data_IF_792502891412
#
_entry.id   IF_792502891412
#
_cell.length_a   1.000
_cell.length_b   1.000
_cell.length_c   1.000
_cell.angle_alpha   90.00
_cell.angle_beta   90.00
_cell.angle_gamma   90.00
#
_symmetry.space_group_name_H-M   'P 1'
#
loop_
_entity.id
_entity.type
_entity.pdbx_description
1 polymer ?
#
# COMPACT_ATOMS: atom_id res chain seq x y z
N UNK A 1 1.40 -0.95 -10.80
CA UNK A 1 1.41 0.36 -11.01
C UNK A 1 2.69 0.69 -10.31
N UNK A 2 2.97 2.19 -10.28
CA UNK A 2 4.45 2.89 -9.51
C UNK A 2 4.45 4.40 -9.51
N UNK A 3 5.22 4.55 -8.63
CA UNK A 3 5.04 5.67 -7.72
C UNK A 3 6.59 6.00 -7.74
N UNK A 4 6.62 7.69 -7.44
CA UNK A 4 8.09 8.50 -7.05
C UNK A 4 7.99 8.74 -5.70
N UNK A 5 8.82 8.71 -4.94
CA UNK A 5 8.84 9.41 -3.28
C UNK A 5 10.14 10.65 -3.89
N UNK A 6 9.38 11.89 -4.24
CA UNK A 6 10.44 13.02 -4.12
C UNK A 6 11.19 13.29 -3.16
N UNK A 7 12.17 13.47 -2.57
CA UNK A 7 13.18 14.05 -1.47
C UNK A 7 13.24 15.68 -1.88
N UNK A 8 12.43 16.58 -0.74
CA UNK A 8 12.84 17.79 -0.66
C UNK A 8 13.38 17.84 0.74
N UNK A 9 14.89 18.54 0.70
CA UNK A 9 15.75 18.03 1.86
C UNK A 9 14.97 16.61 3.23
N UNK A 10 14.52 17.42 4.07
CA UNK A 10 13.78 16.65 5.00
C UNK A 10 11.87 16.14 4.83
N UNK A 11 11.62 16.67 3.88
CA UNK A 11 10.24 16.29 3.11
C UNK A 11 10.38 15.37 2.39
N UNK A 12 9.10 14.45 2.37
CA UNK A 12 9.19 13.50 1.23
C UNK A 12 7.94 13.74 0.59
N UNK A 13 7.89 13.44 -0.64
CA UNK A 13 6.26 13.54 -1.29
C UNK A 13 5.73 12.55 -2.18
N UNK A 14 4.88 11.99 -2.42
CA UNK A 14 4.81 10.76 -3.21
C UNK A 14 3.79 11.35 -4.39
N UNK A 15 4.22 10.86 -5.70
CA UNK A 15 3.79 11.09 -6.89
C UNK A 15 3.21 9.75 -7.81
N UNK A 16 2.16 9.69 -7.95
CA UNK A 16 1.90 8.06 -9.02
C UNK A 16 2.90 8.28 -10.15
N UNK A 17 3.14 7.55 -10.84
CA UNK A 17 3.43 7.55 -12.62
C UNK A 17 2.81 6.98 -12.65
N UNK A 18 2.02 8.30 -14.05
CA UNK A 18 0.80 8.01 -14.68
C UNK A 18 1.50 6.41 -16.14
N UNK A 19 0.71 5.75 -15.92
CA UNK A 19 0.92 4.86 -17.66
C UNK A 19 0.43 5.97 -18.40
N UNK A 20 1.43 6.17 -19.83
CA UNK A 20 1.00 6.67 -20.95
C UNK A 20 -0.01 5.56 -21.68
N UNK A 21 -1.22 5.59 -21.19
CA UNK A 21 -2.18 4.63 -22.12
C UNK A 21 -2.66 6.10 -23.35
N UNK A 22 -2.05 5.85 -24.56
CA UNK A 22 -2.02 6.90 -25.22
C UNK A 22 -3.74 6.74 -25.97
N UNK A 23 -4.39 7.70 -25.67
CA UNK A 23 -5.28 8.45 -26.17
C UNK A 23 -6.04 9.91 -26.13
N UNK A 24 -4.99 10.36 -25.91
CA UNK A 24 -6.11 12.12 -26.11
C UNK A 24 -4.43 12.89 -26.85
N UNK A 25 -5.48 13.41 -28.31
CA UNK A 25 -4.64 14.54 -29.05
C UNK A 25 -5.02 15.93 -28.13
N UNK A 26 -3.88 16.18 -28.24
CA UNK A 26 -4.09 18.16 -28.11
C UNK A 26 -4.76 18.51 -26.38
N UNK A 27 -3.31 18.96 -25.70
CA UNK A 27 -3.20 19.80 -25.08
C UNK A 27 -1.98 20.12 -24.32
N UNK A 28 -1.24 21.52 -24.40
CA UNK A 28 0.16 21.86 -24.25
C UNK A 28 -0.11 22.05 -22.86
N UNK A 29 0.66 20.89 -21.73
CA UNK A 29 0.71 21.09 -20.60
C UNK A 29 1.78 20.24 -20.30
N UNK A 30 3.37 20.13 -20.13
CA UNK A 30 4.38 19.44 -19.91
C UNK A 30 4.66 17.94 -19.66
N UNK A 31 4.91 17.67 -21.03
CA UNK A 31 5.84 16.01 -20.83
C UNK A 31 6.86 16.62 -20.23
N UNK A 32 6.07 16.29 -18.43
CA UNK A 32 7.84 16.16 -17.58
C UNK A 32 8.42 15.26 -17.88
N UNK A 33 9.69 14.65 -18.65
CA UNK A 33 10.64 13.64 -18.53
C UNK A 33 10.77 13.88 -16.62
N UNK A 34 10.26 12.83 -16.57
CA UNK A 34 10.40 12.51 -14.63
C UNK A 34 11.92 12.06 -14.69
N UNK A 35 12.35 13.28 -14.59
CA UNK A 35 14.20 13.02 -14.02
C UNK A 35 13.93 12.90 -13.02
N UNK A 36 14.48 11.67 -12.13
CA UNK A 36 14.52 10.99 -10.95
C UNK A 36 15.50 11.74 -10.55
N UNK A 37 15.80 12.67 -9.41
CA UNK A 37 17.30 13.02 -8.29
C UNK A 37 17.52 12.29 -7.77
N UNK A 38 19.23 12.14 -7.38
CA UNK A 38 19.72 11.14 -6.77
C UNK A 38 19.02 10.60 -5.40
N UNK A 39 18.37 11.75 -4.63
CA UNK A 39 17.66 11.28 -3.66
C UNK A 39 16.49 11.07 -3.89
N UNK A 40 15.77 10.81 -4.71
CA UNK A 40 13.99 10.22 -5.65
C UNK A 40 14.20 8.78 -4.97
N UNK A 41 13.18 7.87 -4.70
CA UNK A 41 13.07 6.49 -4.60
C UNK A 41 11.92 6.19 -5.86
N UNK A 42 12.18 5.49 -6.81
CA UNK A 42 11.37 4.84 -7.46
C UNK A 42 11.12 3.61 -6.92
N UNK A 43 9.33 3.47 -7.00
CA UNK A 43 8.68 2.09 -6.18
C UNK A 43 7.54 1.64 -7.44
N UNK A 44 8.79 0.96 -7.99
CA UNK A 44 8.17 0.16 -9.44
C UNK A 44 7.18 -1.29 -8.41
N UNK A 45 7.32 -1.62 -7.57
CA UNK A 45 6.75 -3.08 -7.15
C UNK A 45 6.31 -2.61 -5.92
N UNK A 46 5.13 -3.41 -5.05
CA UNK A 46 5.07 -3.89 -3.46
C UNK A 46 6.36 -4.21 -2.67
N UNK A 47 7.18 -5.42 -3.62
CA UNK A 47 8.11 -5.75 -2.93
C UNK A 47 9.03 -4.93 -2.58
N UNK A 48 9.33 -3.78 -3.66
CA UNK A 48 10.57 -2.07 -3.67
C UNK A 48 10.40 -1.81 -2.25
N UNK A 49 9.26 -1.28 -2.32
CA UNK A 49 8.00 -0.80 -0.98
C UNK A 49 8.29 -1.53 -0.22
N UNK A 50 8.08 -2.74 0.03
CA UNK A 50 8.31 -3.55 1.10
C UNK A 50 9.63 -3.47 1.93
N UNK A 51 10.43 -3.30 1.15
CA UNK A 51 12.32 -3.80 1.26
C UNK A 51 12.20 -1.99 2.15
N UNK A 52 11.81 -1.39 1.54
CA UNK A 52 12.32 -0.07 1.61
C UNK A 52 11.66 0.29 3.03
N UNK A 53 10.48 -0.16 3.44
CA UNK A 53 10.59 0.16 5.03
C UNK A 53 11.26 -0.80 5.78
N UNK A 54 11.12 -1.71 5.43
CA UNK A 54 11.98 -2.84 6.50
C UNK A 54 13.58 -2.16 6.61
N UNK A 55 13.91 -1.37 5.93
CA UNK A 55 15.18 -0.55 5.86
C UNK A 55 15.47 0.82 6.34
N UNK A 56 13.83 0.89 6.76
CA UNK A 56 13.39 2.45 7.29
C UNK A 56 12.98 2.15 9.14
N UNK A 57 14.09 3.28 9.77
CA UNK A 57 12.98 2.98 11.27
C UNK A 57 11.87 4.05 11.15
N UNK A 58 11.10 3.97 11.82
CA UNK A 58 9.63 4.87 12.26
C UNK A 58 9.65 5.67 12.24
N UNK A 59 11.23 6.26 12.84
CA UNK A 59 11.50 7.71 13.26
C UNK A 59 11.57 8.57 11.95
N UNK A 60 12.29 7.61 11.11
CA UNK A 60 12.32 8.56 9.75
C UNK A 60 11.94 9.44 9.29
N UNK A 61 11.94 10.54 8.92
CA UNK A 61 11.21 11.21 7.34
C UNK A 61 10.32 10.69 6.52
N UNK A 62 11.04 9.47 6.00
CA UNK A 62 10.64 8.94 4.93
C UNK A 62 9.66 8.04 5.11
N UNK A 63 9.64 7.47 6.30
CA UNK A 63 8.63 6.77 6.93
C UNK A 63 6.85 6.85 6.74
N UNK A 64 6.68 8.30 7.10
CA UNK A 64 5.22 8.88 6.53
C UNK A 64 5.15 8.74 5.15
N UNK A 65 5.90 8.82 4.14
CA UNK A 65 6.01 8.74 2.57
C UNK A 65 5.30 7.22 2.18
N UNK A 66 6.43 6.33 2.59
CA UNK A 66 6.13 4.81 2.89
C UNK A 66 4.71 4.49 2.66
N UNK A 67 4.38 5.20 4.46
CA UNK A 67 2.99 4.48 4.82
C UNK A 67 1.97 5.07 3.46
N UNK A 68 1.63 5.75 3.17
CA UNK A 68 1.13 6.35 2.02
C UNK A 68 1.20 5.69 0.76
N UNK A 69 2.83 5.63 0.24
CA UNK A 69 2.43 4.81 -0.42
C UNK A 69 1.66 3.27 -0.43
N UNK A 70 2.28 3.19 0.56
CA UNK A 70 1.01 1.66 0.83
C UNK A 70 -0.12 1.56 1.10
N UNK A 71 -0.83 2.59 1.21
CA UNK A 71 -2.27 2.89 1.11
C UNK A 71 -2.72 3.00 -0.39
N UNK A 72 -2.15 3.76 -1.35
CA UNK A 72 -2.29 3.83 -2.52
C UNK A 72 -2.06 2.46 -3.40
N UNK A 73 -1.16 1.43 -2.25
CA UNK A 73 -1.13 -0.26 -3.16
C UNK A 73 -2.23 -0.83 -2.49
N UNK A 74 -2.31 -0.59 -1.50
CA UNK A 74 -3.84 -1.16 -0.97
C UNK A 74 -5.36 -1.09 -1.59
N UNK A 75 -5.37 0.28 -2.09
CA UNK A 75 -6.25 0.76 -2.60
C UNK A 75 -6.57 0.42 -4.17
N UNK A 76 -5.33 -0.33 -4.67
CA UNK A 76 -5.53 -1.17 -5.66
C UNK A 76 -4.53 -2.25 -5.56
N UNK A 77 -5.25 -3.68 -4.97
CA UNK A 77 -4.47 -4.84 -4.77
C UNK A 77 -4.64 -5.85 -6.61
N UNK A 78 -5.18 -5.40 -7.33
CA UNK A 78 -5.03 -5.84 -8.51
C UNK A 78 -3.96 -5.54 -9.19
N UNK A 79 -3.01 -4.31 -8.52
CA UNK A 79 -1.86 -4.65 -9.59
C UNK A 79 -0.37 -5.33 -8.60
N UNK A 80 -0.95 -5.80 -7.60
CA UNK A 80 -0.09 -6.56 -6.65
C UNK A 80 0.30 -8.07 -7.00
N UNK A 81 1.56 -8.66 -7.56
CA UNK A 81 1.87 -9.35 -8.41
C UNK A 81 1.59 -10.63 -7.33
N UNK A 82 2.25 -11.05 -6.57
CA UNK A 82 2.22 -11.80 -5.62
C UNK A 82 1.70 -12.12 -3.92
N UNK A 83 1.14 -13.48 -3.43
CA UNK A 83 0.67 -13.40 -2.38
C UNK A 83 1.32 -13.19 -0.99
N UNK A 84 2.67 -12.95 -0.85
CA UNK A 84 3.68 -12.79 -0.45
C UNK A 84 3.51 -11.00 -0.19
N UNK A 85 3.45 -10.55 -1.29
CA UNK A 85 3.41 -9.02 -1.20
C UNK A 85 2.00 -8.43 -0.39
N UNK A 86 1.10 -9.09 -0.49
CA UNK A 86 -0.44 -8.68 -0.18
C UNK A 86 -0.27 -9.11 1.30
N UNK A 87 0.04 -10.18 2.01
CA UNK A 87 0.33 -10.36 3.34
C UNK A 87 1.67 -9.05 3.75
N UNK A 88 2.72 -8.87 3.27
CA UNK A 88 4.12 -8.28 3.48
C UNK A 88 3.09 -6.87 3.76
N UNK A 89 2.11 -6.19 3.25
CA UNK A 89 1.50 -4.37 2.82
C UNK A 89 0.61 -4.31 4.24
N UNK A 90 -0.54 -5.75 4.32
CA UNK A 90 -1.38 -6.19 5.44
C UNK A 90 -0.65 -6.19 6.89
N UNK A 91 0.09 -6.61 7.22
CA UNK A 91 1.05 -7.16 8.36
C UNK A 91 1.55 -5.66 8.65
N UNK A 92 2.06 -4.86 7.96
CA UNK A 92 2.72 -3.76 8.07
C UNK A 92 1.61 -2.62 8.68
N UNK A 93 0.20 -3.00 7.46
CA UNK A 93 -1.17 -2.22 8.06
C UNK A 93 -1.41 -2.05 9.29
N UNK A 94 -1.34 -3.70 9.91
CA UNK A 94 -1.79 -3.84 11.59
C UNK A 94 -0.85 -3.82 12.45
N UNK A 95 0.55 -3.79 12.19
CA UNK A 95 1.57 -3.00 13.13
C UNK A 95 1.40 -1.51 13.41
N UNK A 96 1.45 -1.02 12.15
CA UNK A 96 1.01 0.30 12.50
C UNK A 96 0.03 0.77 13.71
N UNK A 97 -1.38 0.16 13.29
CA UNK A 97 -2.36 0.32 13.89
C UNK A 97 -2.18 -0.48 15.64
N UNK A 98 -0.99 -1.21 15.48
CA UNK A 98 -0.98 -1.93 16.91
C UNK A 98 -2.05 -3.46 17.13
N UNK A 99 -1.95 -3.78 15.91
CA UNK A 99 -3.03 -4.31 16.21
C UNK A 99 -2.24 -6.25 15.69
N UNK A 100 -2.48 -7.42 16.25
CA UNK A 100 -1.85 -8.23 17.10
C UNK A 100 -2.44 -9.45 16.37
N UNK A 101 -2.31 -10.19 15.16
CA UNK A 101 -2.60 -10.97 14.23
C UNK A 101 -3.22 -12.32 15.46
N UNK A 102 -2.00 -12.94 16.47
CA UNK A 102 -2.04 -13.98 17.20
C UNK A 102 -2.32 -15.36 16.55
N UNK A 103 -1.77 -15.61 15.26
CA UNK A 103 -1.93 -16.87 14.45
C UNK A 103 -3.33 -17.01 13.51
N UNK A 104 -4.28 -16.16 13.78
CA UNK A 104 -5.19 -15.91 12.89
C UNK A 104 -5.19 -15.39 11.66
N UNK A 105 -5.99 -15.81 10.59
CA UNK A 105 -6.25 -15.40 9.54
C UNK A 105 -6.41 -13.99 8.92
N UNK A 106 -6.41 -13.62 7.79
CA UNK A 106 -6.89 -12.15 7.60
C UNK A 106 -8.17 -12.24 8.08
N UNK A 107 -9.08 -13.05 7.53
CA UNK A 107 -10.42 -12.91 7.88
C UNK A 107 -11.11 -13.42 9.20
N UNK A 108 -10.45 -14.06 9.91
CA UNK A 108 -10.63 -14.29 11.69
C UNK A 108 -10.21 -12.94 11.70
N UNK A 109 -9.13 -12.48 11.91
CA UNK A 109 -8.77 -10.87 12.39
C UNK A 109 -10.12 -9.54 12.38
N UNK A 110 -10.29 -9.55 10.88
CA UNK A 110 -11.41 -8.58 10.46
C UNK A 110 -12.48 -9.07 10.89
N UNK A 111 -13.17 -10.15 11.11
CA UNK A 111 -14.60 -10.60 11.79
C UNK A 111 -14.04 -10.31 13.35
N UNK A 112 -12.81 -10.42 14.18
CA UNK A 112 -12.68 -10.32 15.58
C UNK A 112 -12.79 -8.16 15.52
N UNK A 113 -12.42 -7.76 14.43
CA UNK A 113 -12.34 -6.29 14.44
C UNK A 113 -13.51 -5.98 14.39
N UNK A 114 -14.53 -6.32 14.18
CA UNK A 114 -15.91 -5.96 13.49
C UNK A 114 -16.61 -6.08 14.55
N UNK A 115 -16.26 -7.34 15.25
CA UNK A 115 -17.15 -7.72 16.59
C UNK A 115 -16.99 -6.45 17.83
N UNK A 116 -15.47 -6.21 17.71
CA UNK A 116 -14.97 -5.28 18.58
C UNK A 116 -15.72 -3.34 18.19
N UNK A 117 -16.32 -3.23 16.91
CA UNK A 117 -16.64 -2.38 16.78
C UNK A 117 -18.20 -2.24 17.03
N UNK A 118 -18.50 -3.41 16.66
CA UNK A 118 -19.84 -3.41 17.15
C UNK A 118 -20.66 -3.61 18.46
N UNK A 119 -19.64 -4.22 19.20
CA UNK A 119 -19.78 -3.94 20.92
C UNK A 119 -19.27 -2.70 21.27
N UNK A 120 -18.69 -1.78 20.67
CA UNK A 120 -18.42 -0.79 21.07
C UNK A 120 -19.18 0.70 20.49
N UNK A 121 -20.29 0.23 19.24
CA UNK A 121 -20.95 1.07 18.83
C UNK A 121 -19.84 2.18 18.32
N UNK A 122 -18.83 2.12 17.51
CA UNK A 122 -17.54 2.83 17.06
C UNK A 122 -17.21 2.05 15.53
N UNK A 123 -16.78 3.09 14.53
CA UNK A 123 -16.09 2.52 12.79
C UNK A 123 -14.47 2.80 13.08
N UNK A 124 -14.34 2.32 14.47
CA UNK A 124 -12.56 2.42 14.60
C UNK A 124 -12.08 1.62 13.59
N UNK A 125 -12.60 0.40 13.31
CA UNK A 125 -11.41 0.10 12.57
C UNK A 125 -12.24 -0.44 10.74
N UNK A 126 -13.09 0.03 10.90
CA UNK A 126 -13.47 -0.07 9.51
C UNK A 126 -12.61 0.34 8.30
N UNK A 127 -12.01 0.77 8.51
CA UNK A 127 -11.07 1.12 7.08
C UNK A 127 -10.12 -0.05 6.87
N UNK A 128 -9.91 -0.35 8.09
CA UNK A 128 -8.91 -2.11 8.18
C UNK A 128 -9.78 -3.16 7.63
N UNK A 129 -10.81 -3.01 8.18
CA UNK A 129 -11.97 -4.31 7.98
C UNK A 129 -11.91 -4.61 6.59
N UNK A 130 -12.10 -3.17 5.75
CA UNK A 130 -11.77 -3.25 4.59
C UNK A 130 -10.67 -3.89 3.76
N UNK A 131 -9.81 -2.99 3.97
CA UNK A 131 -8.72 -3.74 3.24
C UNK A 131 -8.24 -5.43 3.92
N UNK A 132 -8.61 -5.64 4.92
CA UNK A 132 -8.58 -7.06 5.51
C UNK A 132 -9.23 -7.79 4.34
N UNK A 133 -10.62 -7.43 4.17
CA UNK A 133 -11.25 -8.41 3.28
C UNK A 133 -10.94 -7.87 1.44
N UNK A 134 -10.73 -6.96 1.25
CA UNK A 134 -10.37 -6.85 -0.19
C UNK A 134 -9.01 -7.59 -0.55
N UNK A 135 -8.35 -8.06 0.94
CA UNK A 135 -6.65 -8.85 0.59
C UNK A 135 -7.06 -10.34 0.56
N UNK A 136 -8.03 -10.63 0.97
CA UNK A 136 -8.61 -11.99 1.03
C UNK A 136 -9.34 -12.87 -0.21
N UNK A 137 -10.60 -11.56 -0.77
CA UNK A 137 -10.58 -11.67 -1.70
C UNK A 137 -9.65 -11.34 -2.94
N UNK A 138 -8.83 -10.94 -3.42
CA UNK A 138 -7.64 -10.93 -3.79
C UNK A 138 -7.12 -12.27 -4.00
N UNK A 139 -6.69 -12.20 -2.75
CA UNK A 139 -6.02 -13.88 -2.22
C UNK A 139 -6.53 -15.16 -3.13
N UNK A 140 -7.81 -15.56 -2.89
CA UNK A 140 -8.50 -16.30 -3.29
C UNK A 140 -8.47 -16.75 -4.96
N UNK A 141 -8.35 -15.17 -5.29
CA UNK A 141 -8.72 -14.75 -6.85
C UNK A 141 -7.32 -15.18 -7.55
N UNK A 142 -5.80 -14.99 -6.73
CA UNK A 142 -4.47 -15.32 -7.05
C UNK A 142 -4.89 -16.65 -7.09
N UNK A 143 -4.91 -17.69 -6.00
CA UNK A 143 -5.31 -19.09 -5.97
C UNK A 143 -5.95 -19.83 -6.79
N UNK A 144 -6.60 -19.11 -7.35
CA UNK A 144 -7.80 -19.73 -8.44
C UNK A 144 -7.08 -20.12 -9.57
N UNK A 145 -6.75 -18.96 -10.00
CA UNK A 145 -5.80 -18.43 -11.51
C UNK A 145 -3.95 -19.09 -11.71
N UNK A 146 -4.28 -19.79 -10.31
CA UNK A 146 -2.79 -20.59 -10.47
C UNK A 146 -3.38 -22.09 -10.61
N UNK A 147 -4.52 -22.46 -11.29
CA UNK A 147 -5.11 -24.19 -11.35
C UNK A 147 -5.81 -23.96 -12.84
#
# INVERSE_FOLDING_TARGET
>A
MSFIIRANGDSFSVEPCQSQDSDSANAASASAKTSLAVTDYLIDSADRLLKLYVATDNDNPLYPALQQTRRYLLDDLDAIETPAEIYGLIHWLLRDQGIRVDGSSLEETADRLSDIDIAADSDQYTDIIFHLRDAVDRLYEMELDEI
#
